data_IF_969546848362
#
_entry.id   IF_969546848362
#
_cell.length_a   1.000
_cell.length_b   1.000
_cell.length_c   1.000
_cell.angle_alpha   90.00
_cell.angle_beta   90.00
_cell.angle_gamma   90.00
#
_symmetry.space_group_name_H-M   'P 1'
#
loop_
_entity.id
_entity.type
_entity.pdbx_description
1 polymer ?
#
# COMPACT_ATOMS: atom_id res chain seq x y z
N UNK A 1 24.96 -47.03 32.09
CA UNK A 1 25.55 -47.28 30.97
C UNK A 1 24.10 -47.27 29.55
N UNK A 2 23.30 -47.90 29.88
CA UNK A 2 22.20 -48.20 29.45
C UNK A 2 21.10 -46.81 29.18
N UNK A 3 20.40 -46.48 29.83
CA UNK A 3 20.20 -45.74 30.26
C UNK A 3 20.70 -43.87 29.83
N UNK A 4 22.01 -43.72 29.97
CA UNK A 4 22.72 -42.55 29.47
C UNK A 4 22.58 -42.19 28.18
N UNK A 5 22.80 -43.73 27.47
CA UNK A 5 22.86 -43.71 25.46
C UNK A 5 21.14 -43.61 24.65
N UNK A 6 20.26 -43.45 26.01
CA UNK A 6 19.16 -43.45 25.72
C UNK A 6 19.00 -42.03 25.63
N UNK A 7 19.21 -41.27 26.69
CA UNK A 7 18.76 -39.90 26.65
C UNK A 7 19.72 -39.04 26.14
N UNK A 8 20.77 -39.32 25.36
CA UNK A 8 22.07 -39.13 24.31
C UNK A 8 20.89 -39.45 22.85
N UNK A 9 20.62 -39.86 22.41
CA UNK A 9 19.51 -40.58 21.48
C UNK A 9 18.51 -39.69 21.19
N UNK A 10 17.70 -39.31 22.41
CA UNK A 10 16.49 -38.91 22.12
C UNK A 10 16.75 -37.12 21.91
N UNK A 11 18.06 -36.81 22.58
CA UNK A 11 18.30 -34.78 23.07
C UNK A 11 18.60 -35.15 21.01
N UNK A 12 19.58 -36.34 20.44
CA UNK A 12 19.40 -36.21 19.12
C UNK A 12 18.70 -35.93 17.93
N UNK A 13 17.89 -36.87 18.46
CA UNK A 13 16.27 -36.37 17.69
C UNK A 13 15.50 -35.30 17.96
N UNK A 14 15.48 -34.67 19.06
CA UNK A 14 14.93 -33.67 19.26
C UNK A 14 15.61 -32.04 18.55
N UNK A 15 17.00 -32.02 18.44
CA UNK A 15 17.95 -31.26 17.51
C UNK A 15 17.82 -31.28 16.03
N UNK A 16 16.70 -32.32 15.42
CA UNK A 16 16.65 -32.12 14.07
C UNK A 16 14.77 -31.85 13.89
N UNK A 17 14.20 -31.37 15.18
CA UNK A 17 12.91 -31.16 14.84
C UNK A 17 12.26 -29.61 14.38
N UNK A 18 13.09 -28.86 14.36
CA UNK A 18 12.63 -27.55 13.83
C UNK A 18 13.30 -26.52 13.33
N UNK A 19 14.31 -26.39 12.31
CA UNK A 19 14.38 -25.42 11.09
C UNK A 19 13.78 -25.48 10.09
N UNK A 20 12.91 -25.81 9.52
CA UNK A 20 12.72 -25.57 8.04
C UNK A 20 11.05 -25.17 8.10
N UNK A 21 10.34 -24.95 9.30
CA UNK A 21 8.85 -24.25 9.28
C UNK A 21 8.60 -22.93 8.84
N UNK A 22 9.99 -22.07 8.72
CA UNK A 22 9.50 -20.63 8.51
C UNK A 22 10.39 -20.90 7.25
N UNK A 23 10.71 -21.43 6.81
CA UNK A 23 11.51 -21.27 5.07
C UNK A 23 10.71 -21.75 3.86
N UNK A 24 9.24 -21.78 4.06
CA UNK A 24 8.16 -21.99 3.00
C UNK A 24 7.25 -21.21 3.27
N UNK A 25 7.50 -19.66 3.90
CA UNK A 25 6.49 -18.94 3.08
C UNK A 25 5.71 -18.93 1.70
N UNK A 26 4.70 -19.33 1.30
CA UNK A 26 4.15 -19.23 0.10
C UNK A 26 4.44 -18.30 -0.22
N UNK A 27 5.08 -17.89 -1.24
CA UNK A 27 5.56 -16.44 -2.09
C UNK A 27 4.31 -16.74 -2.92
N UNK A 28 3.99 -15.07 -2.53
CA UNK A 28 2.71 -14.98 -3.44
C UNK A 28 3.48 -13.88 -4.47
N UNK A 29 3.35 -14.33 -5.70
CA UNK A 29 3.26 -13.61 -6.79
C UNK A 29 3.48 -11.81 -6.59
N UNK A 30 2.31 -11.66 -6.01
CA UNK A 30 2.10 -10.00 -5.67
C UNK A 30 2.82 -9.27 -4.55
N UNK A 31 3.65 -9.95 -3.31
CA UNK A 31 4.50 -9.68 -2.58
C UNK A 31 5.93 -9.80 -3.28
N UNK A 32 6.30 -9.96 -4.51
CA UNK A 32 7.16 -9.87 -4.96
C UNK A 32 7.97 -8.09 -5.56
N UNK A 33 9.13 -8.11 -5.35
CA UNK A 33 9.37 -6.71 -5.98
C UNK A 33 9.28 -6.08 -7.38
N UNK A 34 9.20 -7.09 -7.85
CA UNK A 34 8.22 -6.71 -9.71
C UNK A 34 7.14 -6.53 -9.32
N UNK A 35 6.52 -6.91 -8.57
CA UNK A 35 4.78 -6.72 -8.11
C UNK A 35 4.85 -5.30 -7.74
N UNK A 36 5.77 -4.65 -6.23
CA UNK A 36 6.00 -3.31 -5.91
C UNK A 36 6.18 -2.11 -6.71
N UNK A 37 7.33 -2.70 -7.98
CA UNK A 37 7.26 -1.75 -8.72
C UNK A 37 6.33 -1.27 -9.96
N UNK A 38 5.48 -2.44 -10.15
CA UNK A 38 4.55 -1.97 -11.18
C UNK A 38 3.47 -1.58 -10.06
N UNK A 39 2.78 -1.87 -8.77
CA UNK A 39 2.36 -1.13 -8.12
C UNK A 39 2.72 0.56 -7.46
N UNK A 40 3.89 0.55 -7.67
CA UNK A 40 4.40 2.25 -7.53
C UNK A 40 4.72 2.54 -9.09
N UNK A 41 4.86 2.18 -10.26
CA UNK A 41 4.24 2.52 -11.22
C UNK A 41 3.23 3.13 -11.65
N UNK A 42 2.41 1.94 -11.60
CA UNK A 42 0.98 2.50 -11.75
C UNK A 42 0.48 3.37 -11.01
N UNK A 43 0.55 3.84 -9.86
CA UNK A 43 0.21 4.76 -8.78
C UNK A 43 0.86 6.11 -9.24
N UNK A 44 2.30 5.90 -9.26
CA UNK A 44 2.98 7.38 -10.06
C UNK A 44 2.31 7.70 -11.36
N UNK A 45 1.98 6.93 -11.96
CA UNK A 45 1.25 7.40 -13.49
C UNK A 45 0.24 7.76 -13.46
N UNK A 46 -0.41 7.60 -12.35
CA UNK A 46 -1.64 8.26 -11.76
C UNK A 46 -2.08 9.80 -11.15
N UNK A 47 -0.77 10.46 -11.18
CA UNK A 47 -0.24 11.69 -10.56
C UNK A 47 -1.03 12.91 -10.45
N UNK A 48 -1.15 13.26 -12.23
CA UNK A 48 -1.98 14.48 -12.13
C UNK A 48 -3.75 14.00 -11.55
N UNK A 49 -4.28 13.30 -11.74
CA UNK A 49 -5.69 12.87 -11.79
C UNK A 49 -5.64 12.98 -9.80
N UNK A 50 -4.57 12.44 -9.63
CA UNK A 50 -4.41 12.52 -7.81
C UNK A 50 -4.07 14.02 -7.47
N UNK A 51 -3.12 14.49 -7.93
CA UNK A 51 -2.72 16.29 -7.47
C UNK A 51 -4.43 16.97 -8.10
N UNK A 52 -5.19 16.75 -8.80
CA UNK A 52 -6.28 17.67 -9.07
C UNK A 52 -7.51 17.19 -7.66
N UNK A 53 -7.61 15.61 -7.56
CA UNK A 53 -8.12 15.60 -6.33
C UNK A 53 -8.20 16.48 -4.99
N UNK A 54 -6.89 16.41 -4.59
CA UNK A 54 -6.18 16.79 -3.37
C UNK A 54 -6.26 18.35 -3.84
N UNK A 55 -5.92 19.43 -4.88
CA UNK A 55 -6.11 20.67 -4.73
C UNK A 55 -8.28 20.72 -4.36
N UNK A 56 -8.78 20.19 -5.01
CA UNK A 56 -10.24 20.12 -4.86
C UNK A 56 -11.08 19.35 -3.40
N UNK A 57 -10.10 18.81 -2.69
CA UNK A 57 -10.66 18.32 -1.49
C UNK A 57 -10.15 19.67 -0.29
N UNK A 58 -9.05 20.40 -0.68
CA UNK A 58 -8.58 21.28 0.47
C UNK A 58 -8.89 22.72 -0.16
N UNK A 59 -9.94 23.34 -1.50
CA UNK A 59 -9.50 24.46 -1.80
C UNK A 59 -10.02 25.32 -1.07
N UNK A 60 -11.63 25.14 -0.20
CA UNK A 60 -12.09 25.50 0.63
C UNK A 60 -11.42 25.31 2.03
N UNK A 61 -10.66 24.82 2.67
CA UNK A 61 -10.36 24.48 3.76
C UNK A 61 -8.62 26.07 4.15
N UNK A 62 -9.28 26.93 4.87
CA UNK A 62 -8.47 27.90 5.14
C UNK A 62 -7.03 27.36 6.13
N UNK A 63 -7.08 26.27 6.40
CA UNK A 63 -6.70 25.76 7.60
C UNK A 63 -5.34 25.15 6.92
N UNK A 64 -5.82 24.15 5.44
CA UNK A 64 -4.81 23.70 4.98
C UNK A 64 -3.59 24.24 4.49
N UNK A 65 -2.55 23.62 4.62
CA UNK A 65 -1.08 24.46 3.93
C UNK A 65 -1.14 24.28 2.45
N UNK A 66 -0.59 25.45 1.61
CA UNK A 66 -0.86 25.67 0.27
C UNK A 66 0.16 24.51 -0.50
N UNK A 67 0.65 24.47 0.01
CA UNK A 67 1.32 23.08 -1.44
C UNK A 67 1.63 22.03 -0.73
N UNK A 68 0.14 20.80 -0.42
CA UNK A 68 0.05 19.91 0.14
C UNK A 68 0.13 19.03 -1.20
N UNK A 69 1.28 17.80 -1.00
CA UNK A 69 1.85 17.00 -1.87
C UNK A 69 1.59 15.86 -1.25
N UNK A 70 1.88 14.56 -1.88
CA UNK A 70 2.00 13.13 -1.73
C UNK A 70 2.57 12.26 -2.15
N UNK A 71 2.90 11.30 -1.85
CA UNK A 71 4.19 10.50 -2.82
C UNK A 71 3.53 8.86 -2.72
N UNK A 72 3.92 8.39 -4.04
CA UNK A 72 3.31 6.71 -4.31
C UNK A 72 3.24 5.76 -2.97
N UNK A 73 5.08 5.82 -2.91
CA UNK A 73 4.87 5.28 -1.92
C UNK A 73 4.03 4.58 -0.25
N UNK A 74 4.13 5.94 -0.26
CA UNK A 74 2.49 6.03 0.94
C UNK A 74 1.27 5.77 0.62
N UNK A 75 0.82 5.61 -0.73
CA UNK A 75 -0.37 5.42 -1.18
C UNK A 75 -0.34 4.08 -1.18
N UNK A 76 -2.16 3.75 -0.78
CA UNK A 76 -2.75 2.68 -1.46
C UNK A 76 -3.69 2.31 -1.99
N UNK A 77 -3.10 0.70 -2.78
CA UNK A 77 -4.97 0.42 -3.76
C UNK A 77 -5.53 -0.17 -2.75
N UNK A 78 -6.57 0.62 -2.56
CA UNK A 78 -7.74 -0.11 -2.34
C UNK A 78 -8.47 -1.11 -2.40
N UNK A 79 -8.69 -0.59 -3.77
CA UNK A 79 -9.42 -1.41 -4.71
C UNK A 79 -9.13 -1.28 -6.19
N UNK A 80 -9.69 -2.32 -6.90
CA UNK A 80 -10.09 -2.74 -8.67
C UNK A 80 -10.60 -3.11 -8.99
N UNK A 81 -11.38 -1.81 -10.01
CA UNK A 81 -12.62 -2.69 -10.26
C UNK A 81 -12.52 -2.91 -11.84
N UNK A 82 -12.67 -3.90 -12.48
CA UNK A 82 -12.32 -4.12 -13.85
C UNK A 82 -13.72 -3.64 -14.33
N UNK A 83 -13.81 -2.82 -15.29
CA UNK A 83 -14.95 -2.49 -15.96
C UNK A 83 -14.63 -2.72 -17.71
N UNK A 84 -15.76 -3.82 -18.72
CA UNK A 84 -15.67 -4.00 -19.51
C UNK A 84 -14.99 -5.11 -20.04
N UNK A 85 -14.57 -5.98 -18.83
CA UNK A 85 -13.93 -7.21 -19.10
C UNK A 85 -12.72 -7.02 -19.21
N UNK A 86 -11.46 -8.20 -19.21
CA UNK A 86 -10.25 -8.34 -19.28
C UNK A 86 -9.70 -6.95 -20.51
N UNK A 87 -8.41 -6.29 -20.42
CA UNK A 87 -8.01 -5.43 -21.45
C UNK A 87 -9.09 -3.98 -21.18
N UNK A 88 -10.33 -4.27 -20.53
CA UNK A 88 -10.97 -2.85 -20.82
C UNK A 88 -10.28 -1.85 -19.98
N UNK A 89 -11.42 -0.58 -19.40
CA UNK A 89 -10.95 0.30 -18.59
C UNK A 89 -11.29 -0.93 -17.28
N UNK A 90 -10.06 -0.25 -16.24
CA UNK A 90 -10.38 -0.24 -14.72
C UNK A 90 -10.28 1.13 -13.78
N UNK A 91 -11.33 0.97 -12.75
CA UNK A 91 -11.30 1.94 -12.01
C UNK A 91 -10.47 1.60 -10.66
N UNK A 92 -9.81 2.92 -10.16
CA UNK A 92 -8.42 2.01 -9.59
C UNK A 92 -9.15 2.91 -7.71
N UNK A 93 -9.50 2.86 -6.60
CA UNK A 93 -9.71 3.54 -5.40
C UNK A 93 -8.14 3.53 -5.04
N UNK A 94 -7.80 4.55 -4.63
CA UNK A 94 -6.32 4.80 -3.78
C UNK A 94 -6.67 5.59 -2.74
N UNK A 95 -6.13 5.41 -1.61
CA UNK A 95 -6.04 6.10 -0.30
C UNK A 95 -4.32 6.73 -0.70
N UNK A 96 -5.13 7.87 0.04
CA UNK A 96 -3.31 8.69 -0.15
C UNK A 96 -3.62 9.26 1.34
N UNK A 97 -2.38 10.45 1.52
CA UNK A 97 -2.08 11.07 2.35
C UNK A 97 -1.01 12.32 1.69
N UNK A 98 -1.85 13.43 1.67
CA UNK A 98 -1.57 14.95 1.52
C UNK A 98 -0.51 14.89 2.88
N UNK A 99 0.90 15.42 2.48
CA UNK A 99 1.46 16.02 3.41
C UNK A 99 2.34 17.45 3.29
N UNK A 100 2.31 18.43 4.21
CA UNK A 100 3.01 19.69 4.03
C UNK A 100 4.65 19.78 4.22
N UNK A 101 5.22 18.56 4.86
CA UNK A 101 6.39 18.53 5.20
C UNK A 101 6.78 17.00 4.93
N UNK A 102 8.42 16.91 4.85
CA UNK A 102 8.91 15.30 4.90
C UNK A 102 7.86 14.74 6.34
N UNK A 103 7.16 13.32 5.86
CA UNK A 103 6.48 12.75 7.07
C UNK A 103 5.49 13.20 7.51
N UNK A 104 5.09 14.72 7.40
CA UNK A 104 3.96 15.31 8.22
C UNK A 104 2.50 15.36 7.62
N UNK A 105 1.73 14.56 7.61
CA UNK A 105 0.32 13.93 7.02
C UNK A 105 -0.68 15.33 7.22
N UNK A 106 -1.03 15.98 6.73
CA UNK A 106 -2.11 16.84 7.22
C UNK A 106 -3.73 16.52 6.85
N UNK A 107 -3.61 15.43 5.91
CA UNK A 107 -5.24 14.18 5.37
C UNK A 107 -4.62 13.18 5.46
N UNK A 108 -6.23 12.43 5.16
CA UNK A 108 -6.47 10.93 4.28
C UNK A 108 -7.64 11.50 3.25
N UNK A 109 -6.95 10.54 2.25
CA UNK A 109 -8.19 11.26 1.21
C UNK A 109 -8.45 9.70 0.62
N UNK A 110 -9.47 9.52 -0.11
CA UNK A 110 -9.83 8.52 -1.20
C UNK A 110 -10.22 9.22 -2.15
N UNK A 111 -9.24 8.67 -3.32
CA UNK A 111 -9.41 9.27 -4.76
C UNK A 111 -9.95 7.74 -5.53
N UNK A 112 -10.75 7.89 -6.74
CA UNK A 112 -11.18 7.04 -7.53
C UNK A 112 -11.41 7.58 -9.03
N UNK A 113 -10.18 6.91 -9.73
CA UNK A 113 -9.75 7.18 -10.57
C UNK A 113 -9.52 5.98 -12.11
N UNK A 114 -9.78 6.43 -13.35
CA UNK A 114 -9.64 5.29 -14.01
C UNK A 114 -8.55 5.09 -14.59
N UNK A 115 -8.01 4.26 -15.97
CA UNK A 115 -7.25 3.72 -16.06
C UNK A 115 -6.73 4.98 -17.96
N UNK A 116 -7.86 5.47 -17.83
CA UNK A 116 -7.52 6.84 -19.03
C UNK A 116 -7.18 8.06 -18.61
N UNK A 117 -6.69 7.78 -16.95
CA UNK A 117 -6.40 9.03 -16.09
C UNK A 117 -7.77 9.93 -15.89
N UNK A 118 -8.85 9.78 -15.80
CA UNK A 118 -10.20 10.29 -15.79
C UNK A 118 -10.43 10.21 -13.56
N UNK A 119 -10.63 11.13 -13.18
CA UNK A 119 -10.57 11.60 -12.16
C UNK A 119 -12.36 11.31 -11.75
N UNK A 120 -12.71 10.13 -10.99
CA UNK A 120 -14.10 9.57 -11.07
C UNK A 120 -14.95 9.77 -9.95
N UNK A 121 -14.15 9.93 -9.10
CA UNK A 121 -14.83 10.57 -7.58
C UNK A 121 -13.66 11.01 -6.39
N UNK A 122 -13.82 11.27 -5.24
CA UNK A 122 -12.86 11.98 -4.42
C UNK A 122 -13.90 11.77 -2.91
N UNK A 123 -13.27 11.50 -1.68
CA UNK A 123 -13.70 11.68 -0.53
C UNK A 123 -12.40 11.95 0.33
N UNK A 124 -12.85 13.22 1.16
CA UNK A 124 -11.68 13.28 2.53
C UNK A 124 -12.22 12.20 3.34
N UNK A 125 -11.46 11.81 4.35
CA UNK A 125 -11.62 10.82 5.32
C UNK A 125 -11.40 11.50 6.33
N UNK A 126 -10.23 12.17 6.81
CA UNK A 126 -9.89 13.12 8.28
C UNK A 126 -8.57 14.10 7.64
N UNK A 127 -8.97 14.79 8.67
CA UNK A 127 -7.36 15.94 8.48
C UNK A 127 -6.63 15.34 10.29
N UNK A 128 -5.66 15.63 9.51
CA UNK A 128 -4.80 15.93 11.23
C UNK A 128 -4.27 17.14 11.72
N UNK A 129 -4.59 17.34 13.00
CA UNK A 129 -3.72 18.84 13.50
C UNK A 129 -2.39 19.12 12.97
N UNK A 130 -2.15 20.47 12.75
CA UNK A 130 -0.74 20.86 12.56
C UNK A 130 0.06 20.85 13.98
N UNK A 131 1.16 19.95 13.84
CA UNK A 131 2.35 20.31 14.99
C UNK A 131 3.33 21.27 14.45
#
# INVERSE_FOLDING_TARGET
MRRINFIFILMLSLTNLDTNHYANAVINEADTKLCDTFKYALISSLREPVDEAVAEIYKDDKEAPENLVWASYDAEILKVNQLYGVGGVYEITLKVYPYYDAHMSYGVDEVVINTNGDLISYKHLKTYPLY
#
